data_IF_253543783109
#
_entry.id   IF_253543783109
#
_cell.length_a   1.000
_cell.length_b   1.000
_cell.length_c   1.000
_cell.angle_alpha   90.00
_cell.angle_beta   90.00
_cell.angle_gamma   90.00
#
_symmetry.space_group_name_H-M   'P 1'
#
loop_
_entity.id
_entity.type
_entity.pdbx_description
1 polymer ?
#
# COMPACT_ATOMS: atom_id res chain seq x y z
N UNK A 1 -24.11 49.47 17.35
CA UNK A 1 -23.72 48.13 17.83
C UNK A 1 -24.03 46.88 17.19
N UNK A 2 -25.20 46.77 16.85
CA UNK A 2 -25.68 45.42 16.25
C UNK A 2 -25.27 45.33 15.04
N UNK A 3 -24.58 45.99 14.24
CA UNK A 3 -23.78 45.79 12.86
C UNK A 3 -22.47 45.57 13.33
N UNK A 4 -21.66 45.27 14.57
CA UNK A 4 -20.14 44.56 14.90
C UNK A 4 -20.86 43.02 14.57
N UNK A 5 -21.81 43.10 15.72
CA UNK A 5 -22.14 41.13 16.02
C UNK A 5 -22.09 40.78 14.83
N UNK A 6 -23.34 41.18 13.62
CA UNK A 6 -23.76 40.34 12.44
C UNK A 6 -22.68 40.75 11.17
N UNK A 7 -21.25 41.55 11.64
CA UNK A 7 -20.29 41.39 10.98
C UNK A 7 -19.37 40.09 11.17
N UNK A 8 -19.35 40.08 12.64
CA UNK A 8 -18.22 38.66 13.17
C UNK A 8 -18.95 37.82 13.00
N UNK A 9 -20.44 37.44 13.09
CA UNK A 9 -21.43 36.05 12.62
C UNK A 9 -20.73 35.81 11.09
N UNK A 10 -21.26 36.50 9.79
CA UNK A 10 -20.70 36.49 8.82
C UNK A 10 -19.49 35.79 8.93
N UNK A 11 -18.44 36.63 9.09
CA UNK A 11 -16.69 36.16 8.91
C UNK A 11 -16.90 34.82 9.48
N UNK A 12 -17.00 34.78 10.82
CA UNK A 12 -17.10 33.16 11.31
C UNK A 12 -17.92 31.80 10.56
N UNK A 13 -19.22 32.43 10.26
CA UNK A 13 -19.76 31.08 9.01
C UNK A 13 -18.89 31.05 7.83
N UNK A 14 -18.68 31.97 6.99
CA UNK A 14 -17.25 31.76 5.49
C UNK A 14 -16.13 31.09 6.07
N UNK A 15 -15.69 31.35 7.46
CA UNK A 15 -14.35 30.82 7.63
C UNK A 15 -15.27 28.75 7.85
N UNK A 16 -15.92 28.47 8.43
CA UNK A 16 -16.39 27.35 8.35
C UNK A 16 -16.80 27.08 7.03
N UNK A 17 -17.48 27.68 5.91
CA UNK A 17 -17.90 27.20 5.03
C UNK A 17 -16.74 26.64 3.94
N UNK A 18 -15.26 27.58 3.92
CA UNK A 18 -14.28 27.24 3.43
C UNK A 18 -13.49 26.10 3.61
N UNK A 19 -13.30 26.32 4.73
CA UNK A 19 -13.12 24.85 5.51
C UNK A 19 -13.47 23.89 5.06
N UNK A 20 -14.95 23.25 5.16
CA UNK A 20 -15.78 22.15 4.60
C UNK A 20 -15.59 22.31 3.51
N UNK A 21 -15.25 23.28 2.36
CA UNK A 21 -15.17 23.56 0.95
C UNK A 21 -13.44 22.57 0.63
N UNK A 22 -12.76 23.09 1.93
CA UNK A 22 -11.65 22.54 1.18
C UNK A 22 -11.06 21.09 1.58
N UNK A 23 -12.19 20.50 3.10
CA UNK A 23 -11.98 19.38 2.90
C UNK A 23 -12.83 18.67 1.89
N UNK A 24 -13.51 18.71 1.64
CA UNK A 24 -14.19 18.20 0.76
C UNK A 24 -13.94 17.60 -0.31
N UNK A 25 -13.02 19.14 -0.94
CA UNK A 25 -12.26 19.15 -2.05
C UNK A 25 -10.92 18.35 -2.21
N UNK A 26 -10.28 17.88 -1.03
CA UNK A 26 -9.51 16.67 -0.71
C UNK A 26 -9.73 15.41 -1.32
N UNK A 27 -9.51 15.57 -2.71
CA UNK A 27 -9.01 14.05 -3.65
C UNK A 27 -8.94 12.95 -2.48
N UNK A 28 -9.90 11.10 -2.44
CA UNK A 28 -8.92 10.63 -1.63
C UNK A 28 -8.28 9.96 -2.45
N UNK A 29 -7.42 9.35 -1.73
CA UNK A 29 -5.73 8.90 -2.48
C UNK A 29 -5.74 7.51 -2.96
N UNK A 30 -5.11 7.43 -4.07
CA UNK A 30 -5.33 6.37 -5.32
C UNK A 30 -5.30 5.03 -4.47
N UNK A 31 -5.79 4.25 -5.03
CA UNK A 31 -4.89 2.73 -4.40
C UNK A 31 -3.55 2.71 -4.80
N UNK A 32 -2.80 3.13 -5.99
CA UNK A 32 -1.09 2.71 -5.66
C UNK A 32 -0.64 3.55 -4.89
N UNK A 33 -1.37 5.13 -4.24
CA UNK A 33 -0.75 5.67 -3.38
C UNK A 33 -0.66 5.39 -2.07
N UNK A 34 -2.43 4.51 -1.68
CA UNK A 34 -2.06 3.81 -0.20
C UNK A 34 -0.90 3.04 -0.29
N UNK A 35 -1.17 1.85 -1.23
CA UNK A 35 -0.02 0.66 -1.34
C UNK A 35 1.49 1.71 -1.33
N UNK A 36 1.86 2.46 -1.82
CA UNK A 36 2.98 3.34 -1.28
C UNK A 36 2.91 3.41 -0.22
N UNK A 37 2.31 3.86 0.55
CA UNK A 37 2.43 4.67 2.06
C UNK A 37 2.51 3.35 2.48
N UNK A 38 1.56 2.25 2.44
CA UNK A 38 1.56 1.09 3.64
C UNK A 38 3.22 0.59 2.77
N UNK A 39 3.95 0.35 1.95
CA UNK A 39 4.96 -0.17 1.55
C UNK A 39 6.11 0.77 2.57
N UNK A 40 6.35 2.18 2.38
CA UNK A 40 7.25 2.45 3.15
C UNK A 40 6.85 2.46 4.72
N UNK A 41 5.71 2.19 5.05
CA UNK A 41 5.42 2.52 6.68
C UNK A 41 5.96 0.67 6.92
N UNK A 42 6.03 -0.30 6.23
CA UNK A 42 6.63 -1.69 6.63
C UNK A 42 7.83 -1.58 6.51
N UNK A 43 8.81 -1.01 5.61
CA UNK A 43 9.88 -0.80 5.20
C UNK A 43 10.42 -0.26 6.10
N UNK A 44 10.35 0.60 7.32
CA UNK A 44 10.74 1.53 8.51
C UNK A 44 9.95 0.59 9.60
N UNK A 45 9.23 -0.07 9.86
CA UNK A 45 8.79 -1.11 11.30
C UNK A 45 8.50 -2.60 11.38
N UNK A 46 8.10 -2.86 9.69
CA UNK A 46 8.06 -4.54 9.99
C UNK A 46 9.65 -5.05 10.04
N UNK A 47 8.98 -6.17 10.52
CA UNK A 47 10.09 -7.43 11.02
C UNK A 47 10.38 -8.29 9.53
N UNK A 48 11.70 -8.97 9.77
CA UNK A 48 11.93 -9.92 8.41
C UNK A 48 11.68 -11.73 9.03
N UNK A 49 10.92 -12.24 8.27
CA UNK A 49 11.17 -13.88 8.27
C UNK A 49 11.25 -14.20 6.64
N UNK A 50 11.71 -15.48 6.80
CA UNK A 50 11.86 -16.43 5.54
C UNK A 50 10.61 -16.93 4.91
N UNK A 51 9.95 -16.92 3.94
CA UNK A 51 9.23 -17.23 2.84
C UNK A 51 9.66 -17.75 1.51
N UNK A 52 7.95 -18.18 1.11
CA UNK A 52 8.28 -18.64 -0.29
C UNK A 52 7.34 -18.12 -1.49
N UNK A 53 7.70 -18.05 -2.28
CA UNK A 53 6.77 -17.34 -3.12
C UNK A 53 6.60 -18.73 -4.38
N UNK A 54 4.75 -18.51 -3.96
CA UNK A 54 4.22 -19.67 -4.76
C UNK A 54 3.34 -19.13 -5.98
N UNK A 55 3.18 -18.26 -6.27
CA UNK A 55 2.81 -17.62 -7.96
C UNK A 55 3.09 -16.63 -8.02
N UNK A 56 2.83 -16.25 -9.37
CA UNK A 56 2.87 -14.96 -10.20
C UNK A 56 2.04 -14.82 -10.74
N UNK A 57 0.99 -14.00 -10.58
CA UNK A 57 -0.16 -13.83 -11.34
C UNK A 57 -0.17 -12.62 -12.00
N UNK A 58 -0.67 -12.64 -13.34
CA UNK A 58 -0.66 -11.17 -14.21
C UNK A 58 -2.48 -10.84 -14.32
N UNK A 59 -3.03 -9.92 -13.87
CA UNK A 59 -4.06 -9.82 -14.37
C UNK A 59 -4.62 -8.75 -15.37
N UNK A 60 -5.48 -9.31 -15.96
CA UNK A 60 -5.54 -8.25 -17.56
C UNK A 60 -6.75 -6.85 -16.63
N UNK A 61 -6.03 -5.96 -17.84
CA UNK A 61 -7.01 -4.60 -17.22
C UNK A 61 -8.33 -4.28 -16.46
N UNK A 62 -9.00 -4.56 -15.67
CA UNK A 62 -9.95 -4.09 -15.09
C UNK A 62 -10.71 -2.83 -16.29
N UNK A 63 -12.10 -3.23 -16.57
CA UNK A 63 -12.52 -1.67 -17.04
C UNK A 63 -12.32 -0.44 -16.45
N UNK A 64 -12.64 -0.37 -15.18
CA UNK A 64 -12.10 0.59 -14.01
C UNK A 64 -10.43 1.24 -14.23
N UNK A 65 -9.80 0.01 -14.36
CA UNK A 65 -8.12 -0.10 -14.37
C UNK A 65 -7.31 -0.43 -15.93
N UNK A 66 -6.49 1.43 -16.75
CA UNK A 66 -6.27 0.94 -17.37
C UNK A 66 -4.65 0.24 -17.62
N UNK A 67 -3.82 0.18 -16.78
CA UNK A 67 -2.87 -1.11 -16.69
C UNK A 67 -2.91 -2.34 -16.02
N UNK A 68 -2.34 -3.46 -16.46
CA UNK A 68 -2.14 -5.01 -15.93
C UNK A 68 -1.76 -4.73 -14.70
N UNK A 69 -2.66 -5.34 -13.85
CA UNK A 69 -2.06 -5.44 -12.05
C UNK A 69 -0.95 -6.88 -12.20
N UNK A 70 0.02 -6.94 -11.42
CA UNK A 70 0.85 -8.47 -11.44
C UNK A 70 1.04 -8.15 -9.64
N UNK A 71 0.64 -9.44 -9.46
CA UNK A 71 0.89 -9.74 -7.90
C UNK A 71 1.54 -10.50 -7.90
N UNK A 72 2.12 -10.44 -6.82
CA UNK A 72 2.96 -11.78 -6.38
C UNK A 72 2.32 -12.32 -5.25
N UNK A 73 2.49 -13.79 -5.12
CA UNK A 73 1.74 -14.61 -4.28
C UNK A 73 2.88 -14.92 -3.52
N UNK A 74 3.15 -14.84 -2.06
CA UNK A 74 3.87 -15.79 -1.44
C UNK A 74 3.43 -16.09 0.18
N UNK A 75 3.93 -17.50 0.76
CA UNK A 75 3.85 -17.78 1.99
C UNK A 75 4.73 -17.59 3.13
N UNK A 76 4.74 -17.23 4.35
CA UNK A 76 5.26 -17.46 5.59
C UNK A 76 4.55 -17.71 6.66
N UNK A 77 5.63 -18.63 7.74
CA UNK A 77 5.23 -18.43 8.73
C UNK A 77 5.70 -17.26 10.41
N UNK A 78 4.74 -16.96 11.04
CA UNK A 78 4.97 -16.26 12.23
C UNK A 78 4.31 -16.49 13.27
N UNK A 79 5.46 -17.20 14.47
CA UNK A 79 4.61 -17.49 15.52
C UNK A 79 3.79 -19.03 15.56
N UNK A 80 4.06 -19.81 14.48
CA UNK A 80 3.66 -21.14 14.16
C UNK A 80 2.38 -20.85 13.56
N UNK A 81 1.92 -20.12 12.70
CA UNK A 81 0.70 -19.53 12.01
C UNK A 81 1.33 -19.02 10.73
N UNK A 82 0.53 -19.81 9.95
CA UNK A 82 0.87 -20.12 8.09
C UNK A 82 0.07 -18.48 7.68
N UNK A 83 0.83 -18.09 6.78
CA UNK A 83 0.03 -17.23 5.95
C UNK A 83 0.20 -16.85 4.71
N UNK A 84 -0.56 -16.58 3.54
CA UNK A 84 -0.37 -16.36 2.48
C UNK A 84 -0.95 -15.20 2.13
N UNK A 85 -0.07 -14.58 1.19
CA UNK A 85 -0.46 -13.16 1.07
C UNK A 85 0.09 -12.57 -0.38
N UNK A 86 -0.41 -11.88 -0.85
CA UNK A 86 -0.55 -11.32 -2.43
C UNK A 86 -0.07 -9.53 -1.69
N UNK A 87 1.28 -9.39 -3.22
CA UNK A 87 1.48 -7.82 -3.28
C UNK A 87 1.39 -7.91 -4.48
N UNK A 88 0.61 -6.39 -4.71
CA UNK A 88 0.43 -5.95 -5.68
C UNK A 88 1.84 -4.84 -6.04
N UNK A 89 2.64 -5.90 -7.41
CA UNK A 89 4.05 -5.09 -7.40
C UNK A 89 4.46 -4.97 -8.69
N UNK A 90 2.99 -4.19 -9.42
CA UNK A 90 2.81 -3.30 -10.56
C UNK A 90 3.74 -2.65 -10.80
N UNK A 91 3.91 -1.76 -10.07
CA UNK A 91 5.18 -0.16 -10.26
C UNK A 91 6.38 -0.91 -9.61
N UNK A 92 6.77 -2.00 -9.47
CA UNK A 92 7.74 -2.29 -9.01
C UNK A 92 8.42 -2.87 -9.93
N UNK A 93 7.96 -3.40 -10.92
CA UNK A 93 8.41 -4.17 -12.21
C UNK A 93 10.11 -3.75 -12.61
N UNK A 94 10.28 -2.73 -12.57
CA UNK A 94 11.94 -2.38 -12.87
C UNK A 94 12.88 -2.52 -11.92
N UNK A 95 12.61 -3.31 -10.85
CA UNK A 95 13.07 -3.98 -10.05
C UNK A 95 12.85 -4.99 -10.11
N UNK A 96 12.16 -6.17 -10.64
CA UNK A 96 11.74 -7.47 -10.34
C UNK A 96 12.04 -7.56 -11.54
N UNK A 97 12.91 -9.12 -11.82
CA UNK A 97 12.89 -9.74 -12.90
C UNK A 97 11.44 -10.97 -12.51
N UNK A 98 10.75 -10.78 -13.49
CA UNK A 98 9.54 -11.66 -13.23
C UNK A 98 9.69 -12.91 -13.92
N UNK A 99 10.65 -13.16 -14.71
CA UNK A 99 10.88 -14.34 -15.53
C UNK A 99 12.05 -15.24 -14.38
N UNK A 100 12.53 -14.77 -13.89
CA UNK A 100 13.12 -15.41 -12.58
C UNK A 100 12.94 -15.83 -11.38
N UNK A 101 11.61 -14.82 -11.22
CA UNK A 101 10.42 -15.87 -9.86
C UNK A 101 9.87 -17.09 -10.31
N UNK A 102 10.47 -18.07 -9.56
CA UNK A 102 10.60 -19.57 -9.86
C UNK A 102 9.49 -19.83 -8.47
N UNK A 103 8.34 -20.71 -8.80
CA UNK A 103 7.76 -21.55 -7.93
C UNK A 103 8.53 -22.23 -6.63
N UNK A 104 8.24 -21.73 -5.58
CA UNK A 104 9.11 -21.98 -4.52
C UNK A 104 10.54 -21.62 -4.11
N UNK A 105 10.06 -20.45 -5.07
CA UNK A 105 11.60 -19.42 -4.60
C UNK A 105 11.27 -19.15 -2.98
N UNK A 106 12.62 -19.27 -2.36
CA UNK A 106 12.77 -18.39 -0.99
C UNK A 106 13.23 -16.92 -1.14
N UNK A 107 12.74 -16.00 0.05
CA UNK A 107 12.60 -15.07 -0.37
C UNK A 107 12.47 -14.34 1.40
N UNK A 108 12.61 -13.50 1.30
CA UNK A 108 12.48 -12.70 2.72
C UNK A 108 11.16 -11.96 2.80
N UNK A 109 10.58 -12.19 3.61
CA UNK A 109 8.87 -11.46 4.14
C UNK A 109 9.23 -10.19 5.00
N UNK A 110 8.59 -9.20 5.06
CA UNK A 110 8.87 -7.91 5.97
C UNK A 110 7.18 -8.08 6.34
N UNK A 111 6.74 -8.21 7.96
CA UNK A 111 5.77 -7.85 8.65
C UNK A 111 5.40 -6.98 9.53
N UNK A 112 4.19 -7.04 9.78
CA UNK A 112 3.63 -6.04 10.94
C UNK A 112 3.67 -6.87 11.65
N UNK A 113 4.46 -6.49 13.04
CA UNK A 113 4.63 -7.15 14.26
C UNK A 113 3.18 -7.81 15.18
N UNK A 114 2.52 -6.15 14.97
CA UNK A 114 1.19 -5.87 15.09
C UNK A 114 -0.13 -6.71 14.87
N UNK A 115 0.27 -7.12 12.97
CA UNK A 115 -0.92 -7.59 12.20
C UNK A 115 -0.12 -8.38 11.35
N UNK A 116 0.51 -9.68 11.52
CA UNK A 116 1.42 -10.09 10.59
C UNK A 116 0.70 -10.97 9.46
N UNK A 117 -0.30 -10.90 8.64
CA UNK A 117 -1.02 -10.67 7.86
C UNK A 117 -0.78 -9.81 6.66
N UNK A 118 -0.18 -8.63 7.54
CA UNK A 118 0.07 -6.82 6.32
C UNK A 118 1.65 -7.31 6.57
N UNK A 119 2.38 -7.53 4.44
CA UNK A 119 3.64 -7.77 5.11
C UNK A 119 3.51 -7.63 3.39
N UNK A 120 5.00 -7.41 3.07
CA UNK A 120 5.95 -6.93 1.74
C UNK A 120 7.04 -7.60 1.65
N UNK A 121 7.03 -8.37 0.16
CA UNK A 121 8.53 -9.02 0.07
C UNK A 121 9.38 -7.89 -0.73
N UNK A 122 9.10 -6.99 -1.42
CA UNK A 122 9.68 -6.00 -2.73
C UNK A 122 9.00 -4.46 -1.89
N UNK A 123 9.84 -3.44 -1.37
CA UNK A 123 9.71 -2.22 -1.78
C UNK A 123 10.83 -1.09 -2.74
N UNK A 124 10.81 -0.14 -2.81
CA UNK A 124 11.58 1.00 -3.51
C UNK A 124 13.19 1.08 -2.52
N UNK A 125 13.06 0.33 -1.74
CA UNK A 125 14.07 0.46 -0.75
C UNK A 125 14.46 -0.45 -0.07
N UNK A 126 13.62 -1.95 -0.95
CA UNK A 126 14.35 -3.35 -0.14
C UNK A 126 14.06 -4.42 -1.01
N UNK A 127 14.65 -5.57 -1.19
CA UNK A 127 14.54 -6.32 -2.36
C UNK A 127 14.57 -7.96 -1.42
N UNK A 128 13.41 -8.24 -0.90
CA UNK A 128 13.28 -9.73 -0.07
C UNK A 128 13.14 -10.96 -1.37
N UNK A 129 12.93 -10.85 -2.56
CA UNK A 129 13.47 -11.82 -3.41
C UNK A 129 14.46 -11.80 -3.64
N UNK A 130 15.07 -13.48 -3.69
CA UNK A 130 16.38 -13.93 -3.62
C UNK A 130 16.45 -14.47 -4.40
N UNK A 131 16.82 -13.40 -5.84
CA UNK A 131 16.95 -13.96 -7.29
C UNK A 131 18.37 -14.28 -7.77
#
# INVERSE_FOLDING_TARGET
MDSLRIYGLIAAGSAIVLGAYALLRRKPKSPAELERERRLWLDGVGRITDGTVIDVQELAAAESQRTPATLLIYKYDVAGVSYECSQDVTHLRQWINLHSCRLGLHTSVKYDPQNPGNSLVISESWMGLRQ
#
